data_IF_507650930403
#
_entry.id   IF_507650930403
#
_cell.length_a   1.000
_cell.length_b   1.000
_cell.length_c   1.000
_cell.angle_alpha   90.00
_cell.angle_beta   90.00
_cell.angle_gamma   90.00
#
_symmetry.space_group_name_H-M   'P 1'
#
loop_
_entity.id
_entity.type
_entity.pdbx_description
1 polymer ?
#
# COMPACT_ATOMS: atom_id res chain seq x y z
N UNK A 1 4.07 -21.61 30.46
CA UNK A 1 5.80 -20.49 30.00
C UNK A 1 6.24 -21.43 28.66
N UNK A 2 5.66 -21.57 27.43
CA UNK A 2 6.60 -22.07 26.61
C UNK A 2 7.79 -21.60 26.04
N UNK A 3 8.66 -21.74 25.72
CA UNK A 3 10.18 -20.94 25.33
C UNK A 3 10.29 -20.30 23.68
N UNK A 4 11.02 -19.27 23.53
CA UNK A 4 11.26 -18.61 22.63
C UNK A 4 12.34 -19.80 21.54
N UNK A 5 11.94 -20.12 20.45
CA UNK A 5 12.80 -20.79 19.24
C UNK A 5 12.64 -22.00 18.26
N UNK A 6 11.26 -21.72 17.45
CA UNK A 6 11.34 -23.00 16.85
C UNK A 6 10.84 -22.39 15.56
N UNK A 7 10.65 -21.04 14.96
CA UNK A 7 9.59 -20.68 14.07
C UNK A 7 10.48 -19.57 13.04
N UNK A 8 11.62 -19.46 12.81
CA UNK A 8 12.21 -19.01 11.26
C UNK A 8 11.85 -19.42 9.95
N UNK A 9 11.91 -20.71 9.85
CA UNK A 9 11.65 -21.47 8.53
C UNK A 9 10.39 -21.41 7.73
N UNK A 10 9.28 -22.28 8.33
CA UNK A 10 8.35 -22.01 8.17
C UNK A 10 7.55 -20.63 7.57
N UNK A 11 8.09 -19.49 7.92
CA UNK A 11 7.48 -18.18 7.66
C UNK A 11 8.65 -17.39 6.12
N UNK A 12 9.55 -17.90 5.95
CA UNK A 12 10.10 -17.70 4.71
C UNK A 12 9.33 -17.48 3.35
N UNK A 13 8.87 -19.04 3.27
CA UNK A 13 7.84 -19.36 2.44
C UNK A 13 6.92 -18.29 1.85
N UNK A 14 6.19 -18.61 3.23
CA UNK A 14 5.01 -17.71 3.22
C UNK A 14 5.20 -16.31 2.43
N UNK A 15 5.93 -15.69 3.64
CA UNK A 15 6.16 -14.19 2.91
C UNK A 15 6.61 -13.83 1.62
N UNK A 16 7.59 -14.91 0.48
CA UNK A 16 7.30 -14.91 -0.46
C UNK A 16 6.13 -15.17 -1.45
N UNK A 17 5.45 -16.07 -0.77
CA UNK A 17 4.24 -16.52 -1.41
C UNK A 17 3.33 -15.36 -1.73
N UNK A 18 3.06 -14.51 -0.79
CA UNK A 18 2.65 -13.15 -0.17
C UNK A 18 3.17 -12.17 -0.96
N UNK A 19 4.38 -11.84 -1.37
CA UNK A 19 5.59 -11.08 -2.20
C UNK A 19 4.87 -11.24 -3.53
N UNK A 20 4.93 -12.55 -3.69
CA UNK A 20 5.09 -12.98 -5.69
C UNK A 20 3.25 -13.07 -6.11
N UNK A 21 2.04 -13.09 -5.13
CA UNK A 21 1.27 -12.73 -5.07
C UNK A 21 0.53 -11.78 -6.25
N UNK A 22 1.59 -10.33 -5.90
CA UNK A 22 1.36 -9.17 -6.34
C UNK A 22 2.29 -9.04 -7.75
N UNK A 23 1.99 -9.61 -8.65
CA UNK A 23 2.62 -9.55 -10.22
C UNK A 23 3.31 -8.06 -10.55
N UNK A 24 4.62 -8.35 -10.18
CA UNK A 24 5.52 -6.84 -10.47
C UNK A 24 6.50 -6.91 -11.99
N UNK A 25 6.11 -6.84 -12.78
CA UNK A 25 6.93 -6.14 -13.84
C UNK A 25 7.68 -5.14 -13.54
N UNK A 26 8.55 -5.05 -12.39
CA UNK A 26 9.51 -4.08 -11.41
C UNK A 26 10.57 -3.23 -12.77
N UNK A 27 10.93 -3.68 -13.88
CA UNK A 27 11.30 -2.86 -15.16
C UNK A 27 10.25 -1.95 -16.22
N UNK A 28 9.28 -2.31 -16.04
CA UNK A 28 8.20 -1.75 -16.39
C UNK A 28 7.60 -0.34 -15.91
N UNK A 29 7.88 -0.61 -14.19
CA UNK A 29 7.67 0.23 -13.45
C UNK A 29 8.89 1.28 -13.52
N UNK A 30 10.12 1.22 -13.61
CA UNK A 30 11.19 2.02 -13.59
C UNK A 30 11.31 2.44 -14.44
N UNK A 31 10.77 1.98 -15.95
CA UNK A 31 10.74 2.60 -17.39
C UNK A 31 9.73 3.73 -17.62
N UNK A 32 8.76 3.48 -16.38
CA UNK A 32 7.56 4.48 -16.90
C UNK A 32 7.95 6.05 -16.17
N UNK A 33 8.47 5.73 -14.44
CA UNK A 33 8.85 6.58 -13.75
C UNK A 33 9.98 7.38 -14.27
N UNK A 34 11.21 7.11 -14.91
CA UNK A 34 12.01 7.37 -15.62
C UNK A 34 11.86 8.10 -17.22
N UNK A 35 10.73 7.51 -17.95
CA UNK A 35 10.09 8.47 -19.07
C UNK A 35 9.54 9.41 -18.76
N UNK A 36 8.44 9.03 -17.52
CA UNK A 36 7.96 10.14 -17.19
C UNK A 36 8.36 11.64 -16.48
N UNK A 37 9.03 11.31 -15.94
CA UNK A 37 10.39 12.29 -15.16
C UNK A 37 11.35 13.07 -16.58
N UNK A 38 11.84 11.89 -17.52
CA UNK A 38 12.15 12.90 -18.52
C UNK A 38 11.54 13.64 -19.21
N UNK A 39 9.87 13.37 -19.83
CA UNK A 39 8.95 14.30 -20.71
C UNK A 39 8.56 15.16 -19.43
N UNK A 40 8.56 15.89 -18.42
CA UNK A 40 8.24 16.61 -17.48
C UNK A 40 9.37 17.06 -18.09
N UNK A 41 10.65 16.83 -17.42
CA UNK A 41 11.71 18.15 -17.71
C UNK A 41 11.63 18.61 -19.13
N UNK A 42 11.54 17.68 -20.25
CA UNK A 42 11.74 18.24 -21.63
C UNK A 42 10.43 19.48 -21.57
N UNK A 43 8.84 19.00 -21.08
CA UNK A 43 8.07 19.92 -21.15
C UNK A 43 8.49 21.74 -20.36
N UNK A 44 9.07 21.37 -19.00
CA UNK A 44 9.73 22.38 -18.30
C UNK A 44 10.63 22.97 -18.78
N UNK A 45 11.88 22.78 -19.97
CA UNK A 45 12.65 23.16 -20.66
C UNK A 45 11.81 23.78 -21.83
N UNK A 46 10.95 23.41 -22.65
CA UNK A 46 10.18 24.21 -23.06
C UNK A 46 9.34 25.12 -22.95
N UNK A 47 8.73 25.23 -21.86
CA UNK A 47 8.19 26.36 -21.12
C UNK A 47 9.08 27.53 -20.75
N UNK A 48 10.40 27.06 -20.61
CA UNK A 48 11.56 28.38 -20.44
C UNK A 48 12.35 28.71 -21.99
N UNK A 49 12.32 27.96 -22.93
CA UNK A 49 12.75 28.45 -24.13
C UNK A 49 11.89 29.38 -25.10
N UNK A 50 10.44 28.72 -24.74
CA UNK A 50 9.71 29.28 -25.68
C UNK A 50 9.03 30.90 -25.14
N UNK A 51 9.38 31.56 -23.47
CA UNK A 51 9.28 32.78 -23.27
C UNK A 51 10.69 33.16 -23.39
N UNK A 52 11.96 32.71 -23.86
CA UNK A 52 13.30 33.29 -23.44
C UNK A 52 13.34 34.61 -24.30
N UNK A 53 12.69 34.14 -25.46
CA UNK A 53 12.93 35.32 -26.76
C UNK A 53 12.06 36.75 -26.34
N UNK A 54 10.87 36.58 -25.45
CA UNK A 54 9.73 37.30 -25.30
C UNK A 54 10.22 37.81 -24.11
N UNK A 55 11.11 37.79 -22.69
CA UNK A 55 11.04 37.97 -21.40
C UNK A 55 12.53 39.13 -21.41
N UNK A 56 13.62 38.82 -22.70
CA UNK A 56 14.73 39.90 -23.21
C UNK A 56 14.00 40.71 -23.20
N UNK A 57 13.08 41.20 -24.11
CA UNK A 57 12.96 42.90 -24.50
C UNK A 57 12.09 43.41 -23.31
N UNK A 58 11.51 42.75 -21.71
CA UNK A 58 10.78 43.42 -20.89
C UNK A 58 11.96 43.64 -19.85
N UNK A 59 12.56 42.46 -19.25
CA UNK A 59 13.86 43.30 -18.56
C UNK A 59 14.88 41.47 -18.71
N UNK A 60 16.33 42.64 -18.79
CA UNK A 60 17.54 41.64 -18.97
C UNK A 60 17.81 40.25 -17.82
N UNK A 61 17.23 41.02 -17.10
CA UNK A 61 17.44 39.79 -15.64
C UNK A 61 16.04 38.25 -15.42
N UNK A 62 15.14 38.91 -16.41
CA UNK A 62 13.83 37.96 -16.23
C UNK A 62 14.17 36.65 -16.28
N UNK A 63 15.17 36.12 -18.16
CA UNK A 63 14.99 35.33 -18.06
C UNK A 63 16.40 34.57 -17.38
N UNK A 64 16.94 34.55 -16.85
CA UNK A 64 17.88 34.25 -15.71
C UNK A 64 17.20 33.61 -14.55
N UNK A 65 16.24 34.80 -14.02
CA UNK A 65 15.45 34.32 -12.78
C UNK A 65 14.66 33.47 -13.29
N UNK A 66 13.51 33.08 -14.42
CA UNK A 66 12.41 31.86 -14.36
C UNK A 66 13.54 30.75 -14.76
N UNK A 67 14.99 30.73 -15.52
CA UNK A 67 15.84 29.43 -15.50
C UNK A 67 16.05 29.29 -14.85
N UNK A 68 16.88 29.78 -13.34
CA UNK A 68 17.27 29.39 -12.30
C UNK A 68 16.04 28.56 -11.14
N UNK A 69 14.74 29.35 -11.70
CA UNK A 69 13.83 28.41 -11.14
C UNK A 69 13.60 27.08 -11.44
N UNK A 70 13.21 27.57 -13.29
CA UNK A 70 13.03 26.15 -13.56
C UNK A 70 14.17 24.88 -13.38
N UNK A 71 15.11 25.39 -13.63
CA UNK A 71 16.43 24.14 -13.45
C UNK A 71 16.32 23.59 -12.07
N UNK A 72 15.91 24.79 -10.97
CA UNK A 72 15.70 23.84 -9.62
C UNK A 72 14.57 23.10 -9.80
N UNK A 73 13.59 23.50 -10.09
CA UNK A 73 12.50 22.62 -10.69
C UNK A 73 12.55 20.81 -10.75
N UNK A 74 13.75 21.02 -11.98
CA UNK A 74 14.02 20.06 -12.74
C UNK A 74 14.89 19.17 -11.81
N UNK A 75 15.95 19.86 -11.14
CA UNK A 75 16.65 19.00 -9.98
C UNK A 75 16.49 18.16 -9.21
N UNK A 76 14.68 18.80 -8.94
CA UNK A 76 13.70 18.30 -7.74
C UNK A 76 13.08 17.15 -8.30
N UNK A 77 12.72 17.78 -9.32
CA UNK A 77 12.13 15.97 -10.08
C UNK A 77 13.01 14.92 -10.19
N UNK A 78 14.10 14.98 -10.79
CA UNK A 78 15.12 14.45 -11.12
C UNK A 78 15.14 13.69 -9.73
N UNK A 79 15.78 14.40 -9.09
CA UNK A 79 16.48 13.80 -7.45
C UNK A 79 15.17 13.05 -6.84
N UNK A 80 14.05 13.56 -6.87
CA UNK A 80 12.65 12.65 -6.24
C UNK A 80 12.91 10.80 -7.40
N UNK A 81 12.97 11.19 -8.33
CA UNK A 81 12.72 10.02 -9.39
C UNK A 81 13.83 9.44 -9.10
N UNK A 82 15.33 9.74 -8.82
CA UNK A 82 16.06 8.70 -8.26
C UNK A 82 16.64 8.04 -7.20
N UNK A 83 15.83 9.30 -6.09
CA UNK A 83 15.68 8.79 -4.83
C UNK A 83 14.86 7.81 -4.77
N UNK A 84 13.51 7.59 -5.62
CA UNK A 84 12.14 6.81 -5.63
C UNK A 84 12.38 5.33 -6.44
N UNK A 85 14.15 5.35 -7.48
CA UNK A 85 14.30 4.49 -8.16
C UNK A 85 15.53 3.44 -7.28
N UNK A 86 16.06 4.24 -6.73
CA UNK A 86 17.14 3.74 -5.89
C UNK A 86 16.32 2.97 -4.58
N UNK A 87 14.79 3.25 -3.84
CA UNK A 87 14.45 3.05 -3.23
C UNK A 87 13.84 1.24 -3.21
N UNK A 88 13.55 1.15 -5.12
CA UNK A 88 12.43 0.10 -5.58
C UNK A 88 13.89 -0.84 -5.66
N UNK A 89 15.40 -0.36 -6.16
CA UNK A 89 16.48 -0.83 -6.78
C UNK A 89 17.36 -1.75 -4.79
N UNK A 90 17.41 -0.97 -4.03
CA UNK A 90 17.83 -1.09 -2.84
C UNK A 90 16.93 -1.90 -2.40
N UNK A 91 16.03 -1.98 -1.66
CA UNK A 91 14.85 -2.45 -0.86
C UNK A 91 15.33 -1.70 0.63
N UNK A 92 15.79 -0.90 0.35
CA UNK A 92 15.83 0.11 1.59
C UNK A 92 15.57 1.56 1.95
N UNK A 93 14.58 2.17 2.52
CA UNK A 93 14.11 3.29 2.79
C UNK A 93 15.62 4.29 2.26
N UNK A 94 15.38 5.08 1.90
CA UNK A 94 16.54 5.99 1.98
C UNK A 94 16.46 7.29 3.26
N UNK A 95 17.45 7.01 3.72
CA UNK A 95 17.49 7.40 5.61
C UNK A 95 16.96 8.47 6.07
N UNK A 96 16.06 9.43 5.12
CA UNK A 96 15.00 10.88 6.06
C UNK A 96 13.93 10.62 5.94
N UNK A 97 13.09 10.91 7.09
CA UNK A 97 12.10 11.32 7.60
C UNK A 97 10.66 10.56 6.92
N UNK A 98 10.20 10.01 8.41
CA UNK A 98 9.13 9.49 8.60
C UNK A 98 7.64 10.16 7.71
N UNK A 99 8.35 11.99 7.71
CA UNK A 99 7.36 12.75 7.15
C UNK A 99 7.30 12.58 6.02
N UNK A 100 8.08 12.59 5.16
CA UNK A 100 8.52 12.63 3.27
C UNK A 100 7.55 10.95 3.08
N UNK A 101 7.51 10.09 3.39
CA UNK A 101 6.19 8.83 3.25
C UNK A 101 5.38 9.33 2.88
N UNK A 102 4.32 10.09 4.06
CA UNK A 102 3.03 10.46 3.51
C UNK A 102 2.67 10.77 2.64
N UNK A 103 3.78 11.99 1.85
CA UNK A 103 4.01 12.71 0.93
C UNK A 103 4.13 11.76 -0.22
N UNK A 104 4.96 10.57 -0.32
CA UNK A 104 5.18 9.62 -1.14
C UNK A 104 4.21 8.68 -1.20
N UNK A 105 3.57 8.25 -0.41
CA UNK A 105 1.94 7.55 -0.15
C UNK A 105 0.70 7.82 -1.16
N UNK A 106 0.85 9.74 -0.68
CA UNK A 106 -0.39 9.95 -0.89
C UNK A 106 -0.42 10.85 -2.58
N UNK A 107 1.27 10.91 -2.65
CA UNK A 107 1.10 11.18 -4.25
C UNK A 107 1.48 10.62 -5.50
N UNK A 108 2.41 9.63 -4.78
CA UNK A 108 2.88 8.40 -5.82
C UNK A 108 1.45 7.69 -6.23
N UNK A 109 0.74 6.94 -5.49
CA UNK A 109 -0.35 6.23 -6.45
C UNK A 109 -0.79 7.17 -7.89
N UNK A 110 -1.62 8.32 -7.55
CA UNK A 110 -2.67 9.18 -8.02
C UNK A 110 -1.43 9.25 -9.43
N UNK A 111 -0.57 9.80 -9.09
CA UNK A 111 0.86 10.29 -10.10
C UNK A 111 1.18 8.73 -10.81
N UNK A 112 1.26 7.71 -10.48
CA UNK A 112 1.45 6.04 -10.66
C UNK A 112 0.44 5.90 -11.79
N UNK A 113 -0.78 5.58 -11.54
CA UNK A 113 -2.16 5.11 -12.07
C UNK A 113 -2.21 6.46 -13.00
N UNK A 114 -2.04 7.76 -12.93
CA UNK A 114 -2.53 8.71 -14.46
C UNK A 114 -1.29 8.18 -15.17
N UNK A 115 0.07 7.87 -15.04
CA UNK A 115 1.14 7.92 -15.84
C UNK A 115 0.80 6.41 -16.44
N UNK A 116 0.68 5.51 -15.50
CA UNK A 116 -0.01 3.48 -16.00
C UNK A 116 -1.02 4.26 -17.16
N UNK A 117 -2.06 4.54 -17.00
CA UNK A 117 -3.29 5.06 -17.97
C UNK A 117 -2.48 5.50 -19.47
N UNK A 118 -1.38 6.24 -19.05
CA UNK A 118 -0.66 6.88 -20.50
C UNK A 118 -0.39 5.64 -21.48
N UNK A 119 0.50 4.82 -20.69
CA UNK A 119 1.56 3.78 -21.07
C UNK A 119 1.00 2.77 -21.97
N UNK A 120 -0.32 2.48 -21.26
CA UNK A 120 -1.52 1.43 -21.05
C UNK A 120 -1.28 0.58 -20.37
N UNK A 121 -0.69 0.78 -18.87
CA UNK A 121 -0.69 -0.71 -17.88
C UNK A 121 -1.56 -0.22 -17.40
N UNK A 122 -2.37 -1.67 -17.29
CA UNK A 122 -3.39 -2.13 -16.40
C UNK A 122 -3.49 -1.44 -15.01
N UNK A 123 -4.46 -0.86 -14.70
CA UNK A 123 -4.35 -0.43 -13.04
C UNK A 123 -4.04 -1.27 -12.24
N UNK A 124 -4.94 -2.19 -12.26
CA UNK A 124 -4.25 -3.20 -11.06
C UNK A 124 -2.97 -3.79 -11.41
N UNK A 125 -2.81 -3.44 -11.91
CA UNK A 125 -0.66 -4.01 -11.79
C UNK A 125 -0.22 -2.57 -11.27
N UNK A 126 -0.43 -1.23 -11.19
CA UNK A 126 0.20 -0.17 -10.73
C UNK A 126 -0.54 -0.58 -9.18
N UNK A 127 -1.35 -0.51 -8.84
CA UNK A 127 -1.85 -1.04 -7.64
C UNK A 127 -1.68 -1.97 -6.90
N UNK A 128 -1.37 -3.44 -7.78
CA UNK A 128 -0.70 -4.53 -6.66
C UNK A 128 0.99 -4.04 -6.42
N UNK A 129 1.29 -3.28 -7.51
CA UNK A 129 3.14 -2.75 -7.09
C UNK A 129 3.08 -1.91 -5.91
N UNK A 130 2.07 -1.09 -5.97
CA UNK A 130 2.25 0.20 -5.06
C UNK A 130 1.80 -0.59 -3.72
N UNK A 131 0.80 -1.62 -3.55
CA UNK A 131 0.88 -2.34 -1.99
C UNK A 131 2.31 -2.98 -1.37
N UNK A 132 2.80 -3.35 -2.91
CA UNK A 132 3.89 -4.61 -2.51
C UNK A 132 4.95 -3.50 -2.37
N UNK A 133 5.37 -2.08 -2.41
CA UNK A 133 5.91 -1.72 -2.27
C UNK A 133 5.95 -0.98 -0.04
N UNK A 134 4.94 -0.74 -0.60
CA UNK A 134 3.98 0.06 1.13
C UNK A 134 4.41 -1.54 1.89
N UNK A 135 4.38 -2.95 2.17
CA UNK A 135 4.38 -3.78 2.62
C UNK A 135 5.76 -4.09 2.57
N UNK A 136 7.05 -3.82 2.04
CA UNK A 136 8.17 -4.06 2.18
C UNK A 136 8.76 -2.77 3.17
N UNK A 137 7.86 -1.61 2.61
CA UNK A 137 8.20 -0.43 3.53
C UNK A 137 7.97 -0.55 5.68
N UNK A 138 6.50 -1.25 5.38
CA UNK A 138 5.66 -1.35 6.57
C UNK A 138 6.91 -2.22 7.15
N UNK A 139 7.50 -3.63 6.16
CA UNK A 139 7.94 -4.53 7.26
C UNK A 139 9.28 -4.04 7.25
N UNK A 140 10.09 -3.56 6.77
CA UNK A 140 11.61 -2.76 6.84
C UNK A 140 11.43 -1.52 8.05
N UNK A 141 10.48 -1.64 8.50
CA UNK A 141 10.45 -0.27 10.00
C UNK A 141 11.16 -1.36 11.24
N UNK A 142 10.71 -3.06 10.89
CA UNK A 142 11.04 -3.73 11.95
C UNK A 142 10.56 -3.25 13.13
N UNK A 143 9.03 -2.86 13.13
CA UNK A 143 8.53 -2.25 14.58
C UNK A 143 7.68 -3.29 15.00
N UNK A 144 7.63 -4.02 16.12
CA UNK A 144 6.48 -4.88 16.84
C UNK A 144 6.02 -3.86 17.55
N UNK A 145 4.41 -4.19 17.53
CA UNK A 145 3.43 -4.16 18.00
C UNK A 145 2.58 -5.18 19.30
N UNK A 146 1.82 -4.16 20.25
CA UNK A 146 1.12 -5.07 21.33
C UNK A 146 0.11 -5.63 20.44
N UNK A 147 -0.55 -6.63 20.82
CA UNK A 147 -1.45 -7.59 20.11
C UNK A 147 -3.02 -6.86 19.93
N UNK A 148 -3.16 -5.77 21.05
CA UNK A 148 -4.73 -5.27 21.82
C UNK A 148 -4.27 -3.57 20.85
N UNK A 149 -3.27 -3.75 19.91
CA UNK A 149 -3.21 -2.35 18.85
C UNK A 149 -3.09 -2.83 17.74
N UNK A 150 -2.96 -4.05 16.93
CA UNK A 150 -3.09 -4.23 15.79
C UNK A 150 -4.18 -4.46 15.39
N UNK A 151 -4.86 -4.06 14.64
CA UNK A 151 -6.42 -4.05 13.57
C UNK A 151 -6.43 -5.16 12.29
N UNK A 152 -6.86 -6.31 12.69
CA UNK A 152 -6.88 -7.15 11.67
C UNK A 152 -8.40 -6.49 10.72
N UNK A 153 -8.08 -5.89 9.63
CA UNK A 153 -9.23 -5.45 8.67
C UNK A 153 -9.42 -6.31 7.52
N UNK A 154 -11.07 -7.05 7.79
CA UNK A 154 -11.09 -7.75 6.48
C UNK A 154 -12.03 -7.13 5.61
N UNK A 155 -12.63 -7.79 4.48
CA UNK A 155 -13.55 -7.40 3.58
C UNK A 155 -15.28 -7.69 4.13
N UNK A 156 -16.37 -7.12 3.67
CA UNK A 156 -17.54 -8.05 3.86
C UNK A 156 -17.75 -9.34 2.51
N UNK A 157 -16.45 -9.06 1.58
CA UNK A 157 -16.92 -10.32 0.72
C UNK A 157 -16.54 -11.50 1.17
N UNK A 158 -15.98 -11.56 2.02
CA UNK A 158 -15.52 -12.78 2.86
C UNK A 158 -16.47 -13.77 3.54
N UNK A 159 -17.61 -13.46 3.62
CA UNK A 159 -18.57 -13.66 4.31
C UNK A 159 -19.27 -14.84 3.12
N UNK A 160 -19.43 -15.51 3.24
CA UNK A 160 -20.48 -16.61 2.51
C UNK A 160 -21.76 -15.99 2.24
N UNK A 161 -22.45 -15.84 1.35
CA UNK A 161 -23.51 -15.06 0.46
C UNK A 161 -24.78 -16.11 1.01
N UNK A 162 -24.17 -17.08 1.47
CA UNK A 162 -25.43 -17.98 2.07
C UNK A 162 -25.44 -17.72 3.86
N UNK A 163 -24.42 -16.90 4.46
CA UNK A 163 -24.13 -16.66 5.98
C UNK A 163 -25.95 -15.96 6.41
N UNK A 164 -26.25 -16.53 6.80
CA UNK A 164 -27.59 -15.71 7.37
C UNK A 164 -27.41 -15.05 8.49
N UNK A 165 -26.51 -15.11 9.16
CA UNK A 165 -25.92 -13.70 10.10
C UNK A 165 -25.30 -12.54 9.90
N UNK A 166 -25.76 -11.69 9.88
CA UNK A 166 -24.90 -10.41 9.42
C UNK A 166 -24.15 -10.04 10.51
N UNK A 167 -22.29 -10.11 10.19
CA UNK A 167 -21.08 -9.71 10.72
C UNK A 167 -21.02 -8.52 10.59
N UNK A 168 -21.54 -7.30 10.03
CA UNK A 168 -20.85 -6.32 9.63
C UNK A 168 -20.52 -5.33 11.31
N UNK A 169 -21.51 -5.30 11.56
CA UNK A 169 -21.76 -4.32 12.84
C UNK A 169 -20.72 -5.33 14.15
N UNK A 170 -21.12 -6.52 13.70
CA UNK A 170 -20.63 -7.29 15.40
C UNK A 170 -20.24 -8.84 14.86
N UNK A 171 -18.93 -8.99 14.95
CA UNK A 171 -18.78 -10.16 14.59
C UNK A 171 -18.54 -11.50 15.12
N UNK A 172 -18.79 -11.36 16.48
CA UNK A 172 -19.45 -12.14 17.26
C UNK A 172 -20.86 -12.93 17.29
N UNK A 173 -21.58 -11.94 16.41
CA UNK A 173 -22.99 -12.75 15.96
C UNK A 173 -22.23 -14.18 14.79
N UNK A 174 -21.13 -14.41 14.47
CA UNK A 174 -20.89 -15.48 13.36
C UNK A 174 -20.66 -16.82 14.84
N UNK A 175 -21.52 -17.81 13.96
CA UNK A 175 -21.75 -18.74 15.10
C UNK A 175 -20.79 -20.40 14.36
N UNK A 176 -19.85 -19.69 13.27
CA UNK A 176 -18.56 -20.75 13.18
C UNK A 176 -18.79 -22.19 12.64
N UNK A 177 -19.85 -21.94 11.54
CA UNK A 177 -20.14 -22.75 10.60
C UNK A 177 -19.51 -23.37 9.59
N UNK A 178 -18.16 -22.53 9.49
CA UNK A 178 -16.96 -23.15 8.77
C UNK A 178 -17.40 -22.92 7.15
N UNK A 179 -18.77 -22.15 6.58
CA UNK A 179 -19.06 -22.16 5.75
C UNK A 179 -18.29 -20.94 4.74
N UNK A 180 -17.62 -20.00 5.66
CA UNK A 180 -16.41 -19.40 5.62
C UNK A 180 -15.12 -18.98 6.24
N UNK A 181 -14.62 -18.50 5.70
CA UNK A 181 -12.82 -18.39 6.51
C UNK A 181 -13.22 -17.22 8.05
N UNK A 182 -14.23 -16.90 8.06
CA UNK A 182 -14.67 -16.13 9.61
C UNK A 182 -14.49 -16.92 10.89
N UNK A 183 -14.66 -18.00 10.77
CA UNK A 183 -14.42 -18.75 12.05
C UNK A 183 -13.16 -18.93 12.33
N UNK A 184 -11.92 -19.51 11.13
CA UNK A 184 -10.50 -19.02 11.46
C UNK A 184 -9.92 -18.18 11.91
N UNK A 185 -11.01 -16.74 11.19
CA UNK A 185 -9.98 -15.54 11.78
C UNK A 185 -10.11 -15.11 12.63
N UNK A 186 -11.43 -15.78 13.42
CA UNK A 186 -12.19 -15.59 14.74
C UNK A 186 -11.51 -15.96 15.53
N UNK A 187 -11.00 -17.40 15.64
CA UNK A 187 -10.15 -18.42 16.31
C UNK A 187 -8.33 -17.54 16.60
N UNK A 188 -8.26 -16.99 15.11
CA UNK A 188 -6.47 -16.55 14.98
C UNK A 188 -6.65 -14.78 15.96
N UNK A 189 -8.48 -14.13 16.11
CA UNK A 189 -8.27 -12.92 16.81
C UNK A 189 -8.24 -13.39 18.16
N UNK A 190 -9.07 -14.48 18.73
CA UNK A 190 -8.81 -14.85 20.28
C UNK A 190 -7.62 -15.83 20.52
N UNK A 191 -7.28 -16.13 19.57
CA UNK A 191 -5.31 -16.59 20.31
C UNK A 191 -4.69 -15.69 20.56
N UNK A 192 -4.70 -14.84 19.54
CA UNK A 192 -3.46 -13.44 19.43
C UNK A 192 -4.32 -12.28 20.17
N UNK A 193 -5.38 -12.50 20.34
CA UNK A 193 -5.66 -11.18 21.45
C UNK A 193 -5.47 -9.59 20.69
N UNK A 194 -6.01 -9.98 19.27
CA UNK A 194 -5.92 -8.72 18.32
C UNK A 194 -7.14 -8.24 18.10
N UNK A 195 -7.63 -7.20 17.43
CA UNK A 195 -8.96 -6.53 16.90
C UNK A 195 -8.92 -7.21 15.79
N UNK A 196 -10.17 -7.87 15.35
CA UNK A 196 -10.41 -8.00 14.12
C UNK A 196 -11.85 -7.41 13.95
N UNK A 197 -12.10 -7.06 12.54
CA UNK A 197 -13.33 -6.10 11.81
C UNK A 197 -13.74 -6.32 10.57
N UNK A 198 -15.23 -5.95 10.35
CA UNK A 198 -15.40 -6.62 9.09
C UNK A 198 -15.73 -5.04 8.38
N UNK A 199 -15.53 -4.88 7.25
CA UNK A 199 -15.77 -3.70 6.36
C UNK A 199 -16.27 -3.91 5.25
N UNK A 200 -17.86 -2.87 4.75
CA UNK A 200 -18.38 -3.10 4.06
C UNK A 200 -17.60 -2.30 2.59
N UNK A 201 -16.80 -1.00 3.15
CA UNK A 201 -16.71 -0.59 2.34
C UNK A 201 -15.27 0.50 3.20
N UNK A 202 -14.93 1.46 1.91
CA UNK A 202 -14.07 2.43 2.73
C UNK A 202 -14.43 3.12 3.69
N UNK A 203 -15.50 3.79 3.83
CA UNK A 203 -16.48 4.72 4.74
C UNK A 203 -16.16 4.01 6.18
N UNK A 204 -16.72 2.85 5.97
CA UNK A 204 -16.67 1.74 7.58
C UNK A 204 -15.38 1.67 8.00
N UNK A 205 -14.32 1.26 6.72
CA UNK A 205 -13.30 0.99 7.34
C UNK A 205 -12.31 2.27 7.95
N UNK A 206 -12.88 3.59 7.63
CA UNK A 206 -11.95 4.46 8.04
C UNK A 206 -12.69 4.85 9.55
N UNK A 207 -13.75 4.81 9.72
CA UNK A 207 -15.07 4.93 10.81
C UNK A 207 -14.30 3.81 11.82
N UNK A 208 -14.04 2.84 11.59
CA UNK A 208 -13.30 1.86 12.41
C UNK A 208 -11.62 1.83 12.93
N UNK A 209 -11.25 2.74 12.24
CA UNK A 209 -9.82 2.66 12.23
C UNK A 209 -9.55 4.31 13.00
N UNK A 210 -10.76 5.13 13.34
CA UNK A 210 -10.88 6.54 13.97
C UNK A 210 -10.75 5.50 15.63
N UNK A 211 -12.12 4.38 15.31
CA UNK A 211 -13.22 4.38 16.63
C UNK A 211 -11.37 3.34 17.22
N UNK A 212 -11.07 2.37 16.86
CA UNK A 212 -10.23 1.39 17.25
C UNK A 212 -8.81 2.16 18.01
N UNK A 213 -7.96 2.77 17.08
CA UNK A 213 -6.91 3.98 17.06
C UNK A 213 -5.69 2.73 16.82
N UNK A 214 -6.00 1.79 15.77
CA UNK A 214 -4.52 0.89 15.38
C UNK A 214 -3.04 1.65 15.91
N UNK A 215 -2.20 1.00 16.01
CA UNK A 215 -1.12 0.90 15.53
C UNK A 215 -0.21 0.68 14.30
N UNK A 216 -1.02 -0.42 14.18
CA UNK A 216 -0.85 -1.00 12.77
C UNK A 216 -2.11 -1.97 12.16
N UNK A 217 -2.27 -1.81 11.02
CA UNK A 217 -3.34 -2.42 10.41
C UNK A 217 -2.77 -3.56 9.74
N UNK A 218 -3.26 -5.01 9.87
CA UNK A 218 -3.39 -5.54 8.68
C UNK A 218 -4.14 -6.48 8.00
N UNK A 219 -4.64 -5.81 6.45
CA UNK A 219 -5.81 -5.98 5.60
C UNK A 219 -5.54 -6.51 4.71
N UNK A 220 -6.83 -7.34 4.55
CA UNK A 220 -7.00 -8.30 3.81
C UNK A 220 -7.89 -7.89 2.30
N UNK A 221 -8.07 -7.82 1.30
CA UNK A 221 -9.13 -7.49 0.31
C UNK A 221 -8.19 -7.38 -1.38
N UNK A 222 -9.29 -6.71 -1.60
CA UNK A 222 -8.76 -7.20 -3.59
C UNK A 222 -7.84 -5.86 -3.39
N UNK A 223 -6.64 -5.68 -4.78
CA UNK A 223 -5.75 -4.18 -5.27
C UNK A 223 -6.39 -3.25 -4.67
N UNK A 224 -7.91 -2.89 -5.52
CA UNK A 224 -8.19 -2.29 -5.27
C UNK A 224 -8.74 -1.53 -4.42
N UNK A 225 -9.46 -1.96 -3.17
CA UNK A 225 -9.63 -1.28 -1.94
C UNK A 225 -8.48 -1.32 -1.22
N UNK A 226 -7.57 -2.29 -0.80
CA UNK A 226 -6.11 -2.24 -0.61
C UNK A 226 -5.27 -0.68 -0.66
N UNK A 227 -5.19 -0.91 -1.92
CA UNK A 227 -4.52 0.68 -2.77
C UNK A 227 -5.02 1.63 -2.05
N UNK A 228 -6.24 1.93 -2.28
CA UNK A 228 -7.11 3.16 -1.54
C UNK A 228 -6.82 3.26 0.17
N UNK A 229 -6.99 2.03 0.73
CA UNK A 229 -7.20 1.83 1.79
C UNK A 229 -6.22 1.95 3.07
N UNK A 230 -4.38 1.99 2.48
CA UNK A 230 -3.59 2.07 2.76
C UNK A 230 -3.38 3.70 2.92
N UNK A 231 -3.85 4.68 1.57
CA UNK A 231 -4.08 5.87 0.96
C UNK A 231 -4.59 6.67 2.40
N UNK A 232 -5.64 6.20 2.69
CA UNK A 232 -7.11 6.66 3.69
C UNK A 232 -6.50 6.14 4.53
N UNK A 233 -5.66 5.62 5.87
CA UNK A 233 -5.47 5.23 6.88
C UNK A 233 -3.95 5.71 7.13
N UNK A 234 -3.43 6.89 6.33
CA UNK A 234 -2.12 7.69 6.63
C UNK A 234 -2.54 8.58 7.80
N UNK A 235 -1.52 8.22 9.08
CA UNK A 235 -0.29 7.85 9.21
C UNK A 235 -0.37 6.50 10.03
N UNK A 236 -1.76 6.02 10.07
CA UNK A 236 -1.45 4.25 10.70
C UNK A 236 -0.73 3.57 9.17
N UNK A 237 0.11 2.48 9.65
CA UNK A 237 1.08 1.45 9.12
C UNK A 237 0.06 0.52 8.51
N UNK A 238 -0.02 0.28 7.01
CA UNK A 238 -0.86 -1.30 6.93
C UNK A 238 -0.13 -2.01 6.26
N UNK A 239 -0.18 -3.18 6.28
CA UNK A 239 0.11 -3.99 5.67
C UNK A 239 -0.84 -5.10 5.50
N UNK A 240 -0.87 -5.31 3.92
CA UNK A 240 -1.86 -5.87 3.01
C UNK A 240 -1.30 -7.12 2.16
N UNK A 241 -2.56 -8.17 2.49
CA UNK A 241 -2.43 -9.13 2.00
C UNK A 241 -3.50 -9.63 0.82
N UNK A 242 -3.58 -9.88 -0.49
CA UNK A 242 -4.58 -10.55 -1.30
C UNK A 242 -5.20 -11.44 -0.60
N UNK A 243 -6.56 -11.01 -1.30
CA UNK A 243 -7.57 -11.98 -1.16
C UNK A 243 -7.90 -13.05 -2.43
N UNK A 244 -8.40 -14.38 -2.12
CA UNK A 244 -8.35 -15.59 -3.33
C UNK A 244 -9.64 -15.09 -3.57
N UNK A 245 -10.08 -15.22 -5.03
CA UNK A 245 -11.40 -15.03 -5.65
C UNK A 245 -12.05 -15.69 -6.58
N UNK A 246 -12.31 -16.67 -6.02
CA UNK A 246 -12.42 -17.84 -6.29
C UNK A 246 -13.69 -17.85 -7.63
N UNK A 247 -14.95 -17.29 -6.81
CA UNK A 247 -16.03 -16.63 -7.58
C UNK A 247 -16.31 -15.73 -8.33
N UNK A 248 -14.57 -14.55 -8.51
CA UNK A 248 -14.77 -13.52 -8.73
C UNK A 248 -14.67 -12.35 -8.48
N UNK A 249 -14.73 -11.19 -8.93
CA UNK A 249 -14.95 -10.15 -7.58
C UNK A 249 -16.28 -10.21 -6.36
N UNK A 250 -15.77 -9.74 -5.46
CA UNK A 250 -16.69 -9.13 -4.19
C UNK A 250 -17.67 -10.03 -3.79
N UNK A 251 -17.25 -11.39 -4.51
CA UNK A 251 -18.07 -12.86 -4.23
C UNK A 251 -16.99 -13.85 -3.56
N UNK A 252 -17.68 -14.43 -2.38
CA UNK A 252 -17.27 -15.18 -1.93
C UNK A 252 -16.22 -15.53 -2.06
N UNK A 253 -14.89 -14.60 -1.43
CA UNK A 253 -13.76 -14.42 -1.38
C UNK A 253 -12.75 -15.09 -0.25
N UNK A 254 -12.27 -15.69 -0.59
CA UNK A 254 -10.97 -16.46 0.45
C UNK A 254 -10.06 -15.77 0.93
N UNK A 255 -9.54 -16.20 2.06
CA UNK A 255 -8.40 -15.58 2.58
C UNK A 255 -7.43 -16.82 3.17
N UNK A 256 -5.71 -16.55 2.99
CA UNK A 256 -4.87 -17.21 3.55
C UNK A 256 -4.50 -16.97 4.54
N UNK A 257 -5.63 -18.12 5.59
CA UNK A 257 -5.52 -17.95 7.10
C UNK A 257 -4.02 -18.49 7.66
N UNK A 258 -2.90 -18.83 6.93
CA UNK A 258 -1.96 -18.79 7.00
C UNK A 258 -0.83 -17.93 7.02
N UNK A 259 -0.99 -16.95 5.98
CA UNK A 259 -0.31 -15.42 5.56
C UNK A 259 -0.63 -14.54 6.81
N UNK A 260 -2.05 -14.56 6.95
CA UNK A 260 -3.16 -13.67 7.79
C UNK A 260 -2.01 -14.30 9.40
N UNK A 261 -2.28 -15.30 9.68
CA UNK A 261 -1.40 -15.77 10.91
C UNK A 261 -0.08 -15.12 10.89
N UNK A 262 0.91 -15.74 10.09
CA UNK A 262 2.32 -15.07 9.78
C UNK A 262 2.15 -13.68 10.00
N UNK A 263 1.85 -12.89 9.75
CA UNK A 263 1.73 -11.41 9.37
C UNK A 263 1.58 -10.83 10.97
N UNK A 264 0.50 -11.41 11.42
CA UNK A 264 0.02 -11.28 13.06
C UNK A 264 1.31 -11.26 13.73
N UNK A 265 2.34 -12.68 13.57
CA UNK A 265 2.72 -13.28 14.49
C UNK A 265 4.17 -12.28 14.22
N UNK A 266 4.44 -12.14 12.91
CA UNK A 266 6.28 -10.94 12.76
C UNK A 266 5.55 -9.42 12.96
N UNK A 267 4.13 -9.02 13.50
CA UNK A 267 4.08 -7.97 14.10
C UNK A 267 3.71 -7.49 15.08
N UNK A 268 3.45 -8.66 15.78
CA UNK A 268 3.32 -8.88 17.31
C UNK A 268 4.30 -8.86 18.74
N UNK A 269 4.60 -8.02 19.42
CA UNK A 269 5.54 -8.24 20.40
C UNK A 269 5.09 -9.24 21.01
#
# INVERSE_FOLDING_TARGET
MPKPGSTPQRFAPLEREIRDSFKTRKRVFIGLITGSSVLVCAFLALLWIIPYYGLTTIHPAAPWVLGTAVLILILAIGWAALALVLNILLGRPVLFSQRLRGVTIKLFLPLMTLLGRVVGIPKQTVRSSFIKVNNELVKGEGHRYPPEKILLLMPHCIQSSRCKFRLTYDIDNCKRCGECSMAGLLELRDRFGITLAVATGGTIARRIVVQHRPRLIIAVACERDLASGIQDAYPVPVFGILNTRPFGPCLDTGVALDQVEWAISEFSA
#
